data_IF_111334434517
#
_entry.id   IF_111334434517
#
_cell.length_a   1.000
_cell.length_b   1.000
_cell.length_c   1.000
_cell.angle_alpha   90.00
_cell.angle_beta   90.00
_cell.angle_gamma   90.00
#
_symmetry.space_group_name_H-M   'P 1'
#
loop_
_entity.id
_entity.type
_entity.pdbx_description
1 polymer ?
#
# COMPACT_ATOMS: atom_id res chain seq x y z
N UNK A 1 -19.81 3.40 -4.07
CA UNK A 1 -18.94 3.36 -4.99
C UNK A 1 -17.30 3.54 -5.78
N UNK A 2 -16.62 3.53 -4.93
CA UNK A 2 -15.17 3.09 -5.03
C UNK A 2 -15.20 1.29 -5.72
N UNK A 3 -15.77 0.65 -5.19
CA UNK A 3 -16.06 -1.14 -5.53
C UNK A 3 -16.83 -0.94 -6.86
N UNK A 4 -17.29 -0.22 -7.29
CA UNK A 4 -17.82 -0.42 -8.55
C UNK A 4 -16.83 0.19 -10.11
N UNK A 5 -16.23 1.04 -9.66
CA UNK A 5 -15.07 1.27 -10.18
C UNK A 5 -13.28 0.64 -10.82
N UNK A 6 -13.42 -0.09 -9.36
CA UNK A 6 -12.40 -1.00 -9.26
C UNK A 6 -12.55 -2.10 -10.15
N UNK A 7 -14.37 -2.43 -9.66
CA UNK A 7 -15.02 -3.96 -10.03
C UNK A 7 -15.05 -3.55 -11.77
N UNK A 8 -14.68 -2.80 -12.62
CA UNK A 8 -14.59 -2.49 -14.22
C UNK A 8 -13.44 -2.86 -14.31
N UNK A 9 -12.55 -2.96 -13.93
CA UNK A 9 -10.84 -3.40 -14.32
C UNK A 9 -10.99 -5.71 -14.06
N UNK A 10 -10.50 -5.43 -15.04
CA UNK A 10 -10.42 -7.04 -14.89
C UNK A 10 -9.06 -7.56 -13.63
N UNK A 11 -10.33 -9.03 -13.09
CA UNK A 11 -9.60 -9.05 -11.85
C UNK A 11 -7.75 -9.37 -11.66
N UNK A 12 -7.37 -9.73 -12.99
CA UNK A 12 -6.03 -10.00 -12.89
C UNK A 12 -5.29 -8.79 -12.43
N UNK A 13 -5.95 -7.80 -13.22
CA UNK A 13 -4.93 -6.36 -13.08
C UNK A 13 -5.04 -5.86 -12.40
N UNK A 14 -6.11 -6.27 -11.43
CA UNK A 14 -6.32 -5.52 -9.95
C UNK A 14 -4.98 -6.09 -8.79
N UNK A 15 -4.70 -7.41 -9.17
CA UNK A 15 -3.56 -8.50 -8.54
C UNK A 15 -2.75 -7.75 -9.49
N UNK A 16 -2.53 -7.53 -10.24
CA UNK A 16 -1.08 -7.16 -10.79
C UNK A 16 -0.68 -5.84 -10.19
N UNK A 17 -1.64 -4.59 -10.43
CA UNK A 17 -1.08 -3.15 -9.59
C UNK A 17 -1.11 -3.72 -8.62
N UNK A 18 -1.86 -4.24 -7.46
CA UNK A 18 -1.32 -4.72 -6.31
C UNK A 18 -0.26 -4.99 -5.62
N UNK A 19 0.32 -6.07 -6.49
CA UNK A 19 1.19 -6.68 -6.31
C UNK A 19 2.59 -5.92 -6.58
N UNK A 20 2.57 -5.09 -7.91
CA UNK A 20 3.68 -4.29 -8.04
C UNK A 20 3.91 -3.22 -7.53
N UNK A 21 3.02 -2.53 -6.39
CA UNK A 21 2.41 -1.73 -5.28
C UNK A 21 3.40 -1.73 -4.21
N UNK A 22 2.51 -2.94 -3.91
CA UNK A 22 3.42 -3.44 -2.66
C UNK A 22 5.04 -3.99 -2.68
N UNK A 23 5.32 -4.56 -3.96
CA UNK A 23 6.57 -5.12 -4.49
C UNK A 23 7.28 -3.77 -4.47
N UNK A 24 7.12 -2.11 -4.69
CA UNK A 24 7.51 -1.19 -4.93
C UNK A 24 7.92 -0.16 -3.78
N UNK A 25 7.22 -0.48 -2.42
CA UNK A 25 6.73 -0.37 -1.18
C UNK A 25 7.10 -0.44 -0.09
N UNK A 26 6.79 -2.26 -0.07
CA UNK A 26 7.53 -2.84 1.31
C UNK A 26 8.90 -2.98 1.41
N UNK A 27 9.97 -3.60 0.00
CA UNK A 27 11.00 -3.71 0.40
C UNK A 27 12.07 -2.62 0.90
N UNK A 28 11.37 -1.40 0.70
CA UNK A 28 11.64 -0.19 0.85
C UNK A 28 11.71 -0.05 3.00
N UNK A 29 10.65 -0.56 3.23
CA UNK A 29 10.17 -0.32 4.26
C UNK A 29 10.81 -1.51 5.13
N UNK A 30 10.92 -2.43 5.04
CA UNK A 30 11.47 -3.51 5.64
C UNK A 30 12.91 -3.75 5.39
N UNK A 31 13.34 -3.33 4.48
CA UNK A 31 14.95 -3.56 4.39
C UNK A 31 15.78 -2.43 4.41
N UNK A 32 15.41 -1.38 3.89
CA UNK A 32 16.32 0.00 3.49
C UNK A 32 15.78 0.90 4.94
N UNK A 33 14.53 1.37 5.49
CA UNK A 33 14.54 2.12 6.39
C UNK A 33 15.18 1.72 7.83
N UNK A 34 15.24 0.35 8.47
CA UNK A 34 15.88 0.03 9.56
C UNK A 34 17.09 0.31 9.23
N UNK A 35 17.74 -0.04 8.03
CA UNK A 35 19.54 0.80 8.33
C UNK A 35 20.02 1.83 7.91
N UNK A 36 18.72 2.80 7.90
CA UNK A 36 18.59 4.97 7.82
C UNK A 36 18.33 5.15 9.24
N UNK A 37 17.17 4.35 9.64
CA UNK A 37 16.59 4.74 11.19
C UNK A 37 16.72 3.71 12.06
N UNK A 38 17.63 4.24 13.14
CA UNK A 38 17.64 3.11 14.17
C UNK A 38 16.43 2.73 15.45
N UNK A 39 15.56 3.76 15.35
CA UNK A 39 14.59 3.63 16.25
C UNK A 39 13.27 3.36 15.98
N UNK A 40 13.56 2.10 16.26
CA UNK A 40 11.81 0.84 15.90
C UNK A 40 10.45 2.28 15.83
N UNK A 41 10.03 2.68 16.75
CA UNK A 41 8.91 3.46 17.14
C UNK A 41 8.98 4.38 15.96
N UNK A 42 10.13 5.16 15.05
CA UNK A 42 9.86 6.08 14.42
C UNK A 42 9.71 5.49 13.23
N UNK A 43 10.45 4.58 13.03
CA UNK A 43 10.29 3.97 11.34
C UNK A 43 9.34 3.07 11.38
N UNK A 44 8.78 2.26 12.32
CA UNK A 44 7.57 1.74 12.16
C UNK A 44 6.72 2.50 11.85
N UNK A 45 6.19 3.21 12.23
CA UNK A 45 5.08 4.51 12.80
C UNK A 45 4.98 5.17 11.19
N UNK A 46 6.33 5.79 11.34
CA UNK A 46 6.84 6.77 9.84
C UNK A 46 7.12 6.23 8.63
N UNK A 47 7.13 4.88 8.68
CA UNK A 47 7.39 4.33 7.40
C UNK A 47 6.16 3.70 6.92
N UNK A 48 5.21 3.10 7.82
CA UNK A 48 4.23 2.63 7.37
C UNK A 48 3.14 3.87 7.10
N UNK A 49 3.14 5.36 7.28
CA UNK A 49 2.67 5.99 6.87
C UNK A 49 2.98 6.30 5.38
N UNK A 50 4.09 6.33 5.36
CA UNK A 50 4.74 6.76 4.17
C UNK A 50 4.38 5.99 3.16
N UNK A 51 4.72 4.38 3.21
CA UNK A 51 4.07 3.69 2.19
C UNK A 51 2.69 3.92 2.47
N UNK A 52 1.89 3.95 3.07
CA UNK A 52 0.23 4.14 2.72
C UNK A 52 -0.31 5.64 1.69
N UNK A 53 0.63 6.90 1.93
CA UNK A 53 0.63 7.67 1.46
C UNK A 53 1.68 7.39 -0.13
N UNK A 54 2.63 6.76 -0.46
CA UNK A 54 2.87 6.20 -1.88
C UNK A 54 2.11 5.14 -2.29
N UNK A 55 1.46 4.14 -1.32
CA UNK A 55 0.70 3.61 -2.45
C UNK A 55 -0.48 4.13 -3.16
N UNK A 56 -0.95 5.08 -2.25
CA UNK A 56 -1.87 6.17 -2.32
C UNK A 56 -2.21 7.06 -3.44
N UNK A 57 -0.60 7.73 -4.48
CA UNK A 57 -0.39 7.84 -5.65
C UNK A 57 -0.41 6.93 -6.24
N UNK A 58 0.83 5.83 -6.38
CA UNK A 58 0.88 4.79 -7.02
C UNK A 58 -0.85 4.16 -7.42
N UNK A 59 -1.46 3.98 -6.42
CA UNK A 59 -3.03 3.45 -6.98
C UNK A 59 -4.08 4.72 -7.44
N UNK A 60 -4.05 5.77 -7.38
CA UNK A 60 -4.62 6.57 -8.05
C UNK A 60 -4.34 6.95 -9.41
N UNK A 61 -2.63 6.69 -9.81
CA UNK A 61 -2.28 6.52 -10.93
C UNK A 61 -2.81 5.95 -12.09
N UNK A 62 -2.26 4.26 -11.20
CA UNK A 62 -2.83 2.95 -11.91
C UNK A 62 -4.31 2.54 -12.21
N UNK A 63 -5.11 2.89 -11.20
CA UNK A 63 -6.28 2.65 -11.40
C UNK A 63 -7.15 4.08 -11.57
N UNK A 64 -6.42 5.00 -11.93
CA UNK A 64 -7.26 6.24 -12.09
C UNK A 64 -8.29 6.51 -11.08
N UNK A 65 -8.04 6.28 -10.10
CA UNK A 65 -9.14 6.61 -8.77
C UNK A 65 -9.33 8.13 -8.19
N UNK A 66 -9.82 8.47 -7.53
CA UNK A 66 -9.73 9.74 -6.83
C UNK A 66 -8.70 9.33 -5.63
N UNK A 67 -8.14 10.63 -5.27
CA UNK A 67 -7.14 10.02 -4.32
C UNK A 67 -7.66 10.06 -3.13
N UNK A 68 -8.53 10.08 -2.51
CA UNK A 68 -9.24 10.29 -1.67
C UNK A 68 -10.04 8.71 -1.89
N UNK A 69 -10.07 8.21 -2.78
CA UNK A 69 -10.79 7.03 -2.95
C UNK A 69 -9.34 5.80 -3.05
N UNK A 70 -8.25 6.33 -3.08
CA UNK A 70 -6.77 5.43 -3.45
C UNK A 70 -6.33 5.74 -2.04
N UNK A 71 -6.50 6.43 -1.18
CA UNK A 71 -6.02 6.14 -0.20
C UNK A 71 -7.27 5.63 0.79
N UNK A 72 -8.45 5.09 0.65
CA UNK A 72 -9.04 4.16 0.91
C UNK A 72 -8.65 2.79 0.79
N UNK A 73 -8.46 2.25 -0.39
CA UNK A 73 -7.74 1.41 -0.99
C UNK A 73 -6.32 1.42 0.05
N UNK A 74 -5.34 1.80 -0.51
CA UNK A 74 -4.06 2.23 0.37
C UNK A 74 -4.09 1.46 2.10
N UNK A 75 -4.93 1.82 2.74
CA UNK A 75 -5.23 2.01 3.89
C UNK A 75 -5.94 0.63 4.17
N UNK A 76 -7.12 0.08 3.45
CA UNK A 76 -7.18 -1.39 3.75
C UNK A 76 -6.24 -2.43 3.19
N UNK A 77 -5.29 -1.99 1.92
CA UNK A 77 -4.64 -3.16 1.38
C UNK A 77 -3.51 -2.99 2.90
N UNK A 78 -2.88 -2.00 3.08
CA UNK A 78 -1.75 -1.85 4.46
C UNK A 78 -2.54 -2.87 5.72
N UNK A 79 -3.66 -2.37 6.09
CA UNK A 79 -4.09 -2.81 7.05
C UNK A 79 -4.09 -4.36 7.48
N UNK A 80 -4.89 -4.96 6.03
CA UNK A 80 -4.97 -6.45 6.23
C UNK A 80 -3.83 -7.07 6.01
N UNK A 81 -2.73 -6.03 5.10
CA UNK A 81 -0.98 -6.84 5.12
C UNK A 81 -0.56 -6.75 6.97
N UNK A 82 -0.71 -6.15 7.70
CA UNK A 82 -0.62 -5.75 8.94
C UNK A 82 -0.75 -6.77 9.38
N UNK A 83 -2.38 -7.25 9.34
CA UNK A 83 -3.12 -8.60 9.91
C UNK A 83 -2.97 -9.74 9.35
N UNK A 84 -2.55 -9.83 8.99
CA UNK A 84 -1.74 -10.96 7.74
C UNK A 84 -0.77 -11.38 8.21
N UNK A 85 0.40 -10.51 8.30
CA UNK A 85 1.74 -10.53 9.00
C UNK A 85 1.96 -10.64 9.97
N UNK A 86 0.70 -10.33 10.90
CA UNK A 86 0.87 -11.04 12.37
C UNK A 86 -0.39 -12.58 12.83
N UNK A 87 -0.40 -13.29 11.51
CA UNK A 87 -1.15 -14.10 11.80
C UNK A 87 -0.42 -15.39 11.48
N UNK A 88 0.84 -15.23 10.49
CA UNK A 88 1.99 -16.25 9.60
C UNK A 88 3.34 -15.66 10.52
#
# INVERSE_FOLDING_TARGET
MLIKKCYHEKFPKIILISFITSALTLPYLWFVLPAIISNRGVYMIGGELLVILVETIIYNQLFKLKFSEALVVSLVANTASILLGRVF
#
